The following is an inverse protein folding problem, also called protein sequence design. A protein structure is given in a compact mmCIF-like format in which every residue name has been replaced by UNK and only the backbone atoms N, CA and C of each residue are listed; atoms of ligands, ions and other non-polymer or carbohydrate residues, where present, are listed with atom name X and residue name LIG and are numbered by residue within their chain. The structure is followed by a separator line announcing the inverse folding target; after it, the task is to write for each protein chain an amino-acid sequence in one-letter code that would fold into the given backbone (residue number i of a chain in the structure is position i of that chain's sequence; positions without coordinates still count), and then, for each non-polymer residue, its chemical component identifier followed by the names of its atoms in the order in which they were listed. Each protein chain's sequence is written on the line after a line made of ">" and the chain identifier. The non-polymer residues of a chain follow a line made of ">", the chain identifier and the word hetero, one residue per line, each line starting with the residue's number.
data_IF_956600623610
#
_entry.id   IF_956600623610
#
_cell.length_a   1.000
_cell.length_b   1.000
_cell.length_c   1.000
_cell.angle_alpha   90.00
_cell.angle_beta   90.00
_cell.angle_gamma   90.00
#
_symmetry.space_group_name_H-M   'P 1'
#
loop_
_entity.id
_entity.type
_entity.pdbx_description
1 polymer ?
#
# COMPACT_ATOMS: atom_id res chain seq x y z
N UNK A 1 28.18 -1.64 3.10
CA UNK A 1 26.78 -2.34 3.04
C UNK A 1 26.29 -2.33 1.64
N UNK A 2 26.26 -3.16 1.25
CA UNK A 2 25.95 -3.88 -0.28
C UNK A 2 24.16 -3.37 -0.81
N UNK A 3 24.46 -2.22 -0.76
CA UNK A 3 22.85 -1.07 -1.32
C UNK A 3 22.00 -2.37 -2.99
N UNK A 4 21.38 -3.30 -2.63
CA UNK A 4 20.82 -4.21 -3.84
C UNK A 4 19.23 -4.04 -3.72
N UNK A 5 18.91 -2.54 -4.42
CA UNK A 5 17.37 -1.91 -4.39
C UNK A 5 16.57 -2.87 -4.81
N UNK A 6 17.15 -3.45 -6.14
CA UNK A 6 16.43 -4.29 -7.31
C UNK A 6 15.43 -5.34 -6.60
N UNK A 7 15.66 -6.21 -5.26
CA UNK A 7 14.82 -7.08 -5.18
C UNK A 7 13.50 -6.75 -4.10
N UNK A 8 14.24 -5.46 -3.57
CA UNK A 8 12.89 -5.13 -2.53
C UNK A 8 11.61 -4.47 -3.66
N UNK A 9 11.57 -4.28 -4.30
CA UNK A 9 11.01 -3.52 -5.41
C UNK A 9 9.78 -4.60 -5.89
N UNK A 10 10.55 -5.65 -6.60
CA UNK A 10 9.92 -6.90 -6.82
C UNK A 10 9.09 -7.44 -5.53
N UNK A 11 9.92 -7.88 -4.89
CA UNK A 11 8.77 -8.37 -3.56
C UNK A 11 7.58 -7.89 -3.39
N UNK A 12 8.32 -6.23 -2.88
CA UNK A 12 6.98 -5.39 -3.17
C UNK A 12 5.81 -5.51 -4.03
N UNK A 13 5.60 -5.90 -5.20
CA UNK A 13 5.15 -6.03 -6.10
C UNK A 13 4.20 -7.22 -6.26
N UNK A 14 5.08 -8.40 -5.77
CA UNK A 14 4.53 -9.49 -5.60
C UNK A 14 3.26 -9.81 -4.63
N UNK A 15 4.16 -8.63 -3.47
CA UNK A 15 3.01 -9.14 -2.51
C UNK A 15 1.56 -8.58 -2.70
N UNK A 16 1.65 -6.74 -3.50
CA UNK A 16 0.66 -6.20 -3.71
C UNK A 16 -0.09 -6.92 -4.96
N UNK A 17 0.58 -8.20 -5.52
CA UNK A 17 -0.33 -8.52 -6.45
C UNK A 17 -1.13 -9.40 -5.30
N UNK A 18 -0.51 -10.47 -4.42
CA UNK A 18 -1.06 -11.40 -3.52
C UNK A 18 -2.15 -10.37 -3.08
N UNK A 19 -2.31 -9.30 -2.54
CA UNK A 19 -3.22 -7.88 -1.98
C UNK A 19 -4.38 -8.42 -3.06
N UNK A 20 -3.96 -7.72 -4.07
CA UNK A 20 -5.29 -8.12 -5.18
C UNK A 20 -6.11 -9.06 -5.12
N UNK A 21 -5.08 -10.13 -5.39
CA UNK A 21 -5.99 -11.62 -5.45
C UNK A 21 -7.30 -11.52 -3.81
N UNK A 22 -6.53 -11.13 -2.70
CA UNK A 22 -7.59 -11.33 -1.43
C UNK A 22 -8.77 -10.50 -1.40
N UNK A 23 -8.46 -9.17 -2.27
CA UNK A 23 -9.46 -8.52 -2.40
C UNK A 23 -10.68 -8.84 -3.40
N UNK A 24 -10.34 -9.89 -4.63
CA UNK A 24 -10.96 -10.41 -5.10
C UNK A 24 -11.85 -11.42 -4.86
N UNK A 25 -11.21 -12.22 -3.77
CA UNK A 25 -11.59 -13.25 -2.98
C UNK A 25 -12.87 -12.75 -2.21
N UNK A 26 -12.57 -11.52 -1.78
CA UNK A 26 -13.26 -10.63 -0.85
C UNK A 26 -14.63 -10.67 -1.69
N UNK A 27 -14.86 -10.08 -2.79
CA UNK A 27 -15.60 -9.20 -3.66
C UNK A 27 -16.25 -11.12 -3.88
N UNK A 28 -16.06 -12.16 -4.68
CA UNK A 28 -16.50 -13.20 -4.35
C UNK A 28 -17.41 -13.82 -3.30
N UNK A 29 -16.78 -13.67 -2.02
CA UNK A 29 -17.39 -14.44 -1.25
C UNK A 29 -18.30 -13.21 -0.25
N UNK A 30 -18.77 -12.16 -0.87
CA UNK A 30 -19.38 -11.14 -0.43
C UNK A 30 -20.78 -11.01 -1.26
N UNK A 31 -21.07 -11.23 -2.60
CA UNK A 31 -21.64 -11.06 -3.71
C UNK A 31 -22.49 -11.65 -3.21
N UNK A 32 -22.78 -13.17 -2.69
CA UNK A 32 -24.02 -13.86 -2.43
C UNK A 32 -24.72 -13.41 -0.87
N UNK A 33 -24.13 -13.16 -0.67
CA UNK A 33 -24.57 -12.48 1.06
C UNK A 33 -25.02 -11.25 0.57
N UNK A 34 -24.87 -10.49 0.16
CA UNK A 34 -25.38 -8.81 -0.72
C UNK A 34 -26.91 -9.06 -1.30
N UNK A 35 -27.16 -10.38 -2.09
CA UNK A 35 -28.27 -10.96 -3.02
C UNK A 35 -29.38 -11.66 -2.42
N UNK A 36 -28.88 -12.45 -0.97
CA UNK A 36 -29.40 -13.47 -0.24
C UNK A 36 -29.96 -12.62 1.20
N UNK A 37 -29.30 -11.72 1.81
CA UNK A 37 -30.02 -10.94 2.40
C UNK A 37 -30.83 -9.50 1.89
N UNK A 38 -30.35 -8.90 0.95
CA UNK A 38 -31.13 -7.96 0.19
C UNK A 38 -32.61 -7.92 0.00
N UNK A 39 -33.24 -9.66 -0.58
CA UNK A 39 -34.66 -10.02 -0.48
C UNK A 39 -35.02 -9.68 0.92
N UNK A 40 -34.49 -10.25 2.38
CA UNK A 40 -34.86 -9.96 3.16
C UNK A 40 -35.12 -8.40 3.98
N UNK A 41 -34.12 -7.57 3.31
CA UNK A 41 -33.78 -6.09 3.88
C UNK A 41 -35.78 -5.25 3.74
N UNK A 42 -36.65 -5.43 3.12
CA UNK A 42 -37.73 -4.78 2.73
C UNK A 42 -38.82 -5.07 3.99
N UNK A 43 -38.47 -6.03 4.85
CA UNK A 43 -39.08 -6.57 6.10
C UNK A 43 -38.30 -5.89 7.37
N UNK A 44 -38.88 -5.05 8.44
CA UNK A 44 -38.51 -4.75 9.97
C UNK A 44 -37.62 -6.17 10.32
N UNK A 45 -36.25 -5.76 10.43
CA UNK A 45 -35.46 -6.35 11.01
C UNK A 45 -35.29 -8.06 11.46
N UNK A 46 -34.99 -8.46 10.26
CA UNK A 46 -35.25 -10.07 10.15
C UNK A 46 -33.90 -10.75 10.83
N UNK A 47 -34.35 -11.44 11.71
CA UNK A 47 -33.10 -11.85 12.11
C UNK A 47 -32.24 -13.41 11.62
N UNK A 48 -31.18 -13.29 11.76
CA UNK A 48 -30.06 -14.05 11.12
C UNK A 48 -31.13 -15.85 10.96
N UNK A 49 -31.68 -16.30 12.01
CA UNK A 49 -32.71 -17.69 12.59
C UNK A 49 -33.38 -17.79 11.16
N UNK A 50 -33.72 -17.28 10.47
CA UNK A 50 -34.52 -17.04 9.51
C UNK A 50 -34.40 -17.26 8.28
N UNK A 51 -32.45 -16.65 7.88
CA UNK A 51 -31.91 -17.22 6.83
C UNK A 51 -31.31 -18.29 6.85
N UNK A 52 -30.98 -19.11 5.42
CA UNK A 52 -31.46 -20.34 4.68
C UNK A 52 -29.83 -20.59 5.67
N UNK A 53 -29.78 -21.30 6.50
CA UNK A 53 -28.56 -22.00 7.10
C UNK A 53 -27.03 -22.19 6.21
N UNK A 54 -27.10 -21.99 5.08
CA UNK A 54 -25.81 -21.64 4.01
C UNK A 54 -25.38 -19.94 4.23
N UNK A 55 -26.91 -18.94 4.34
CA UNK A 55 -26.14 -17.77 4.08
C UNK A 55 -25.47 -17.78 5.26
N UNK A 56 -25.92 -18.12 6.33
CA UNK A 56 -25.39 -17.90 7.85
C UNK A 56 -23.82 -18.35 7.59
N UNK A 57 -23.67 -19.62 7.24
CA UNK A 57 -22.60 -20.12 6.98
C UNK A 57 -21.57 -19.41 6.17
N UNK A 58 -22.33 -19.20 5.21
CA UNK A 58 -21.34 -17.76 3.98
C UNK A 58 -20.95 -16.50 4.98
N UNK A 59 -21.81 -16.03 5.69
CA UNK A 59 -21.74 -14.65 6.77
C UNK A 59 -20.24 -15.57 7.43
N UNK A 60 -20.52 -16.40 7.77
CA UNK A 60 -19.37 -16.74 9.19
C UNK A 60 -18.24 -16.86 8.18
N UNK A 61 -17.83 -17.48 6.95
CA UNK A 61 -16.92 -17.74 6.38
C UNK A 61 -15.90 -16.42 6.25
N UNK A 62 -17.26 -15.29 5.26
CA UNK A 62 -16.71 -13.73 4.77
C UNK A 62 -15.91 -13.21 6.06
N UNK A 63 -16.50 -13.66 7.15
CA UNK A 63 -16.18 -12.89 8.58
C UNK A 63 -14.20 -13.11 8.85
N UNK A 64 -14.19 -14.63 8.89
CA UNK A 64 -13.09 -15.37 8.88
C UNK A 64 -12.32 -14.63 8.25
N UNK A 65 -12.64 -14.80 7.39
CA UNK A 65 -12.20 -14.76 5.68
C UNK A 65 -10.75 -13.17 5.56
N UNK A 66 -12.11 -11.85 6.54
CA UNK A 66 -11.67 -10.59 6.46
C UNK A 66 -10.70 -10.36 7.33
N UNK A 67 -10.65 -11.63 8.75
CA UNK A 67 -9.89 -11.59 9.77
C UNK A 67 -8.72 -11.63 9.27
N UNK A 68 -8.26 -12.54 8.62
CA UNK A 68 -7.17 -13.48 8.10
C UNK A 68 -6.72 -12.43 6.78
N UNK A 69 -7.29 -11.69 6.03
CA UNK A 69 -7.02 -11.34 5.34
C UNK A 69 -6.32 -9.91 5.51
N UNK A 70 -7.43 -9.12 7.11
CA UNK A 70 -6.47 -7.56 7.52
C UNK A 70 -5.37 -8.36 8.23
N UNK A 71 -5.09 -9.61 8.64
CA UNK A 71 -3.64 -9.81 8.93
C UNK A 71 -2.62 -9.65 8.22
N UNK A 72 -2.65 -10.57 7.07
CA UNK A 72 -1.91 -10.56 6.07
C UNK A 72 -1.32 -8.74 5.63
N UNK A 73 -2.37 -7.97 5.12
CA UNK A 73 -2.58 -6.63 5.52
C UNK A 73 -1.50 -5.99 6.24
N UNK A 74 -1.64 -6.42 7.57
CA UNK A 74 -1.15 -5.41 8.15
C UNK A 74 0.83 -5.64 8.11
N UNK A 75 1.18 -6.95 7.56
CA UNK A 75 2.30 -8.11 7.56
C UNK A 75 2.92 -7.35 6.11
N UNK A 76 1.98 -7.25 5.13
CA UNK A 76 2.36 -6.54 3.89
C UNK A 76 2.90 -5.14 4.81
N UNK A 77 2.30 -4.46 5.44
CA UNK A 77 2.34 -2.86 5.48
C UNK A 77 3.48 -2.69 6.17
N UNK A 78 3.91 -2.96 6.66
CA UNK A 78 5.59 -3.70 7.52
C UNK A 78 6.48 -3.83 6.55
N UNK A 79 6.26 -4.51 5.33
CA UNK A 79 7.14 -4.55 3.94
C UNK A 79 7.22 -3.55 3.62
N UNK A 80 5.63 -3.02 3.00
CA UNK A 80 6.08 -1.58 2.21
C UNK A 80 6.44 -0.48 3.00
N UNK A 81 6.87 -0.52 4.29
CA UNK A 81 7.43 0.69 5.44
C UNK A 81 9.07 0.37 5.53
N UNK A 82 9.28 -0.99 4.97
CA UNK A 82 10.57 -1.06 5.17
C UNK A 82 11.33 -0.80 3.41
N UNK A 83 10.31 -0.61 2.59
CA UNK A 83 10.29 -0.56 1.32
C UNK A 83 10.44 1.29 1.10
N UNK A 84 9.68 2.00 1.49
CA UNK A 84 9.34 3.16 1.66
C UNK A 84 10.97 4.21 2.13
N UNK A 85 11.01 3.24 3.74
CA UNK A 85 12.67 3.73 4.21
C UNK A 85 13.99 3.66 3.05
N UNK A 86 14.00 2.31 2.60
CA UNK A 86 14.69 2.11 1.49
C UNK A 86 14.89 3.01 0.72
N UNK A 87 13.65 3.23 -0.17
CA UNK A 87 13.54 4.00 -1.12
C UNK A 87 13.99 5.90 -1.28
N UNK A 88 13.35 6.16 0.19
CA UNK A 88 13.99 7.50 0.18
C UNK A 88 15.47 7.77 0.76
N UNK A 89 15.78 6.22 1.58
CA UNK A 89 17.29 6.43 1.82
C UNK A 89 18.27 6.36 0.55
N UNK A 90 17.77 6.01 -0.21
CA UNK A 90 18.55 5.78 -1.66
C UNK A 90 18.97 7.40 -2.29
N UNK A 91 17.55 7.60 -2.02
CA UNK A 91 17.39 8.95 -2.82
C UNK A 91 18.67 10.16 -1.75
N UNK A 92 18.48 9.73 -0.59
CA UNK A 92 19.57 11.00 0.31
C UNK A 92 21.08 10.21 0.63
N UNK A 93 20.95 8.99 -0.02
CA UNK A 93 23.03 8.65 0.16
C UNK A 93 23.29 8.62 -1.51
N UNK A 94 22.63 7.84 -1.99
CA UNK A 94 23.06 7.09 -3.35
C UNK A 94 23.03 8.33 -4.36
N UNK A 95 21.83 9.12 -4.64
CA UNK A 95 21.38 10.49 -5.16
C UNK A 95 21.66 11.26 -5.01
N UNK A 96 22.02 11.40 -3.67
CA UNK A 96 22.23 12.82 -3.09
C UNK A 96 21.40 13.89 -3.57
N UNK A 97 20.15 13.67 -3.09
CA UNK A 97 19.25 14.98 -3.43
C UNK A 97 19.38 15.94 -2.40
N UNK A 98 19.38 17.09 -3.21
CA UNK A 98 19.44 18.43 -1.94
C UNK A 98 18.34 18.91 -1.38
N UNK A 99 18.16 19.64 -0.39
CA UNK A 99 16.77 19.82 0.24
C UNK A 99 15.78 18.99 0.36
N UNK A 100 15.89 17.88 0.69
CA UNK A 100 15.06 17.26 1.54
C UNK A 100 14.61 17.53 2.87
N UNK A 101 13.46 17.50 2.91
CA UNK A 101 12.41 17.67 4.39
C UNK A 101 12.35 16.90 5.16
N UNK A 102 12.20 15.54 4.70
CA UNK A 102 12.25 14.32 5.71
C UNK A 102 13.43 13.74 5.60
N UNK A 103 13.04 12.71 7.08
CA UNK A 103 14.42 11.81 7.39
C UNK A 103 14.31 10.54 7.20
N UNK A 104 15.07 9.56 6.70
CA UNK A 104 14.23 8.13 5.89
C UNK A 104 13.67 7.66 6.95
N UNK A 105 13.72 8.30 8.49
CA UNK A 105 13.11 7.68 9.52
C UNK A 105 11.69 8.10 9.42
N UNK A 106 11.52 9.29 9.14
CA UNK A 106 10.05 10.61 9.38
C UNK A 106 9.31 9.70 8.26
N UNK A 107 9.59 9.22 7.36
CA UNK A 107 9.15 8.78 5.82
C UNK A 107 7.85 7.77 6.34
N UNK A 108 8.51 7.13 7.48
CA UNK A 108 7.56 5.66 8.05
C UNK A 108 7.36 5.89 9.37
N UNK A 109 7.19 6.53 10.22
CA UNK A 109 7.20 7.08 11.77
C UNK A 109 5.67 7.69 11.59
N UNK A 110 5.31 8.56 10.88
CA UNK A 110 4.60 9.62 10.65
C UNK A 110 3.09 8.27 9.98
N UNK A 111 3.34 7.28 9.59
CA UNK A 111 2.18 6.41 9.32
C UNK A 111 1.44 5.86 10.80
N UNK A 112 1.89 5.92 11.90
CA UNK A 112 1.77 5.33 13.20
C UNK A 112 1.27 6.63 13.84
N UNK A 113 1.21 7.84 13.75
CA UNK A 113 0.90 9.03 14.58
C UNK A 113 -0.32 9.76 13.31
N UNK A 114 -1.68 9.49 14.45
CA UNK A 114 -3.34 9.30 13.56
C UNK A 114 -3.39 10.73 12.63
N UNK A 115 -3.31 11.93 13.43
CA UNK A 115 -3.27 13.50 12.61
C UNK A 115 -2.10 13.42 11.21
N UNK A 116 -0.87 13.33 12.03
CA UNK A 116 0.37 12.80 10.44
C UNK A 116 -0.61 11.90 9.31
N UNK A 117 -0.10 10.88 9.60
CA UNK A 117 -0.80 10.01 8.87
C UNK A 117 -1.83 10.55 7.46
N UNK A 118 -2.77 11.63 7.87
CA UNK A 118 -3.28 11.82 6.91
C UNK A 118 -2.88 12.94 5.54
N UNK A 119 -1.07 13.33 6.36
CA UNK A 119 -1.12 13.91 4.84
C UNK A 119 0.60 13.62 4.66
N UNK A 120 1.11 13.21 5.41
CA UNK A 120 2.98 13.29 5.96
C UNK A 120 3.59 12.01 5.06
N UNK A 121 2.59 10.63 4.79
CA UNK A 121 3.03 10.04 4.29
C UNK A 121 3.27 9.96 2.79
N UNK A 122 1.54 10.86 2.39
CA UNK A 122 2.16 11.74 0.76
C UNK A 122 2.91 12.38 0.66
N UNK A 123 3.49 13.14 1.66
CA UNK A 123 4.33 13.95 1.16
C UNK A 123 5.53 13.49 1.05
N UNK A 124 6.08 12.06 2.34
CA UNK A 124 6.97 11.76 2.17
C UNK A 124 7.68 10.95 1.11
N UNK A 125 6.83 9.99 0.21
CA UNK A 125 6.64 9.49 -0.86
C UNK A 125 6.48 10.50 -2.23
N UNK A 126 6.18 11.35 -1.93
CA UNK A 126 6.12 12.65 -3.45
C UNK A 126 7.50 12.76 -3.05
N UNK A 127 8.07 13.38 -2.16
CA UNK A 127 9.57 13.94 -2.01
C UNK A 127 10.55 12.72 -2.40
N UNK A 128 10.18 11.48 -2.24
CA UNK A 128 11.04 9.99 -2.47
C UNK A 128 10.87 10.68 -4.23
N UNK A 129 9.60 10.33 -4.61
CA UNK A 129 9.26 10.44 -5.92
C UNK A 129 10.17 11.66 -6.83
N UNK A 130 9.79 12.82 -6.67
CA UNK A 130 10.75 14.10 -7.27
C UNK A 130 11.80 13.70 -7.20
N UNK A 131 12.53 13.98 -5.83
CA UNK A 131 13.55 13.75 -5.62
C UNK A 131 14.54 13.17 -5.92
N UNK A 132 13.92 11.54 -6.37
CA UNK A 132 15.03 11.14 -7.34
C UNK A 132 14.97 11.27 -8.71
N UNK A 133 13.79 12.17 -9.44
CA UNK A 133 14.13 12.15 -10.50
C UNK A 133 14.92 13.41 -10.82
N UNK A 134 14.54 14.44 -10.02
CA UNK A 134 15.51 16.05 -10.30
C UNK A 134 16.13 16.13 -8.75
N UNK A 135 17.52 15.34 -8.63
CA UNK A 135 18.01 15.65 -7.26
C UNK A 135 18.15 17.03 -7.06
N UNK A 136 18.09 18.16 -7.58
CA UNK A 136 18.59 19.47 -7.29
C UNK A 136 17.60 20.35 -7.26
N UNK A 137 16.39 20.22 -7.91
CA UNK A 137 15.04 21.35 -8.34
C UNK A 137 13.71 20.17 -7.92
N UNK A 138 13.66 19.61 -7.49
CA UNK A 138 12.36 18.34 -7.18
C UNK A 138 11.36 19.42 -6.61
N UNK A 139 11.48 20.32 -6.15
CA UNK A 139 10.22 21.14 -5.67
C UNK A 139 9.98 22.09 -6.54
N UNK A 140 9.92 22.20 -7.44
CA UNK A 140 9.56 23.05 -8.92
C UNK A 140 8.83 21.78 -9.65
N UNK A 141 9.16 20.37 -9.55
CA UNK A 141 8.84 19.48 -10.68
C UNK A 141 7.22 19.29 -9.95
N UNK A 142 6.50 19.15 -11.44
CA UNK A 142 4.75 18.82 -10.91
C UNK A 142 4.77 17.49 -10.40
N UNK A 143 3.67 17.68 -9.43
CA UNK A 143 3.01 16.21 -9.08
C UNK A 143 2.62 15.15 -9.93
N UNK A 144 3.13 13.91 -9.81
CA UNK A 144 2.48 12.88 -11.00
C UNK A 144 1.05 12.86 -9.75
N UNK A 145 -0.45 12.57 -10.77
CA UNK A 145 -1.71 12.10 -10.57
C UNK A 145 -1.66 10.89 -9.76
N UNK A 146 -1.30 10.30 -10.15
CA UNK A 146 -0.88 8.80 -9.73
C UNK A 146 -1.11 8.92 -7.96
N UNK A 147 0.01 9.65 -7.58
CA UNK A 147 0.10 10.01 -6.40
C UNK A 147 -1.32 10.49 -5.20
N UNK A 148 -1.37 11.83 -6.13
CA UNK A 148 -2.75 12.14 -5.71
C UNK A 148 -3.90 11.04 -5.67
N UNK A 149 -4.17 10.25 -6.87
CA UNK A 149 -5.10 9.26 -6.62
C UNK A 149 -5.01 8.08 -5.77
N UNK A 150 -4.10 7.92 -5.55
CA UNK A 150 -3.53 6.59 -4.30
C UNK A 150 -3.87 7.09 -3.03
N UNK A 151 -3.29 8.19 -3.03
CA UNK A 151 -3.83 8.91 -1.13
C UNK A 151 -5.34 9.47 -1.19
N UNK A 152 -6.05 9.88 -2.47
CA UNK A 152 -7.28 9.99 -2.21
C UNK A 152 -8.12 8.55 -1.85
N UNK A 153 -7.37 7.08 -2.29
CA UNK A 153 -8.23 6.49 -2.17
C UNK A 153 -8.22 6.00 -1.03
N UNK A 154 -6.44 6.30 -0.35
CA UNK A 154 -6.12 5.84 0.73
C UNK A 154 -6.78 6.16 1.93
N UNK A 155 -7.14 7.73 1.87
CA UNK A 155 -8.26 8.11 2.83
C UNK A 155 -9.52 8.06 2.60
N UNK A 156 -10.20 7.01 1.80
CA UNK A 156 -11.03 6.99 1.79
C UNK A 156 -11.58 5.56 2.70
N UNK A 157 -10.27 4.67 2.44
CA UNK A 157 -10.36 3.40 2.98
C UNK A 157 -10.20 3.81 4.66
N UNK A 158 -10.24 4.86 5.45
CA UNK A 158 -10.28 5.24 6.92
C UNK A 158 -11.49 4.70 7.96
N UNK A 159 -12.48 5.59 7.11
CA UNK A 159 -14.20 5.44 7.35
C UNK A 159 -14.51 4.16 7.42
N UNK A 160 -13.89 3.22 6.51
CA UNK A 160 -14.17 1.73 6.28
C UNK A 160 -13.53 0.83 7.56
N UNK A 161 -12.77 1.50 7.88
CA UNK A 161 -11.88 0.48 8.85
C UNK A 161 -12.76 0.86 10.03
N UNK A 162 -13.55 2.01 10.41
CA UNK A 162 -14.18 2.17 11.65
C UNK A 162 -15.12 1.76 11.83
N UNK A 163 -16.19 1.02 10.57
CA UNK A 163 -17.63 0.33 10.79
C UNK A 163 -16.99 -0.98 11.21
N UNK A 164 -15.97 -1.29 10.59
CA UNK A 164 -15.60 -2.70 11.05
C UNK A 164 -15.43 -3.38 12.40
N UNK A 165 -15.68 -1.92 13.50
CA UNK A 165 -16.17 -2.43 14.51
C UNK A 165 -17.12 -2.48 15.36
N UNK A 166 -18.44 -2.40 14.16
CA UNK A 166 -19.93 -2.74 14.89
C UNK A 166 -20.18 -4.12 14.84
N UNK A 167 -19.20 -4.68 13.71
CA UNK A 167 -18.98 -6.53 13.78
C UNK A 167 -18.96 -6.76 15.06
N UNK A 168 -18.73 -6.32 16.07
CA UNK A 168 -19.01 -7.11 17.47
C UNK A 168 -20.49 -6.63 17.70
N UNK A 169 -21.48 -6.35 17.52
CA UNK A 169 -22.80 -6.21 18.11
C UNK A 169 -23.01 -7.78 18.12
N UNK A 170 -23.51 -7.81 19.18
CA UNK A 170 -24.07 -9.30 19.38
C UNK A 170 -25.30 -9.67 18.89
N UNK A 171 -26.30 -8.11 18.71
CA UNK A 171 -27.29 -8.32 17.71
C UNK A 171 -27.65 -8.30 16.09
N UNK A 172 -26.59 -8.91 14.76
CA UNK A 172 -26.34 -9.12 14.14
C UNK A 172 -27.61 -9.31 13.40
N UNK A 173 -28.63 -8.62 12.38
CA UNK A 173 -29.23 -9.15 12.03
C UNK A 173 -29.30 -9.03 10.27
N UNK A 174 -30.12 -9.54 9.73
CA UNK A 174 -30.05 -9.48 7.80
C UNK A 174 -29.69 -8.08 7.39
N UNK A 175 -30.11 -6.98 7.64
CA UNK A 175 -29.79 -5.48 7.44
C UNK A 175 -28.21 -5.41 7.61
N UNK A 176 -28.06 -5.69 9.25
CA UNK A 176 -26.48 -4.80 8.89
C UNK A 176 -24.95 -5.86 8.50
N UNK A 177 -25.72 -7.78 8.05
CA UNK A 177 -25.06 -8.22 7.42
C UNK A 177 -24.97 -8.09 5.80
N UNK A 178 -26.27 -7.68 5.15
CA UNK A 178 -26.06 -6.84 3.88
C UNK A 178 -25.68 -5.69 3.99
N UNK A 179 -25.27 -4.80 4.88
CA UNK A 179 -24.27 -3.49 4.52
C UNK A 179 -22.96 -3.98 4.96
N UNK A 180 -22.52 -4.58 5.68
CA UNK A 180 -21.23 -5.06 5.95
C UNK A 180 -20.90 -6.08 4.26
N UNK A 181 -21.69 -6.62 3.65
CA UNK A 181 -21.09 -7.61 2.31
C UNK A 181 -20.90 -6.13 1.38
N UNK A 182 -21.78 -5.02 1.06
CA UNK A 182 -21.97 -4.47 0.47
C UNK A 182 -20.21 -3.30 0.53
N UNK A 183 -20.35 -2.97 1.92
CA UNK A 183 -18.97 -2.17 2.10
C UNK A 183 -17.53 -3.57 2.18
N UNK A 184 -17.40 -4.29 1.88
CA UNK A 184 -16.43 -5.21 1.61
C UNK A 184 -16.71 -5.50 -0.12
N UNK A 185 -17.68 -5.10 -0.73
CA UNK A 185 -17.54 -4.97 -1.91
C UNK A 185 -16.61 -3.89 -2.66
N UNK A 186 -17.52 -2.69 -2.10
CA UNK A 186 -16.92 -1.58 -2.44
C UNK A 186 -15.67 -0.79 -1.87
N UNK A 187 -15.36 -1.42 -0.86
CA UNK A 187 -14.27 -1.31 -0.12
C UNK A 187 -12.87 -2.08 -0.67
N UNK A 188 -13.45 -3.21 -1.25
CA UNK A 188 -12.56 -3.66 -1.93
C UNK A 188 -11.91 -3.80 -3.68
N UNK A 189 -12.93 -3.67 -4.12
CA UNK A 189 -13.11 -2.40 -5.40
C UNK A 189 -11.95 -0.85 -5.43
N UNK A 190 -12.42 -0.27 -4.40
CA UNK A 190 -11.42 0.66 -4.04
C UNK A 190 -9.89 0.11 -3.43
N UNK A 191 -9.81 -0.59 -2.75
CA UNK A 191 -8.43 -1.04 -2.71
C UNK A 191 -7.52 -1.87 -3.88
N UNK A 192 -8.58 -2.55 -4.66
CA UNK A 192 -7.78 -3.06 -5.68
C UNK A 192 -7.24 -1.87 -6.63
N UNK A 193 -7.99 -0.57 -7.00
CA UNK A 193 -7.31 0.78 -7.80
C UNK A 193 -6.03 1.08 -6.88
N UNK A 194 -6.48 1.14 -5.25
CA UNK A 194 -5.11 2.07 -5.02
C UNK A 194 -3.65 1.33 -5.04
N UNK A 195 -4.17 -0.12 -5.17
CA UNK A 195 -2.92 -1.16 -4.85
C UNK A 195 -2.72 -1.25 -6.04
N UNK A 196 -3.46 -1.00 -7.30
CA UNK A 196 -2.78 -0.82 -8.65
C UNK A 196 -1.86 0.61 -8.76
N UNK A 197 -2.81 1.82 -8.24
CA UNK A 197 -1.71 2.78 -8.04
C UNK A 197 -0.58 2.91 -7.28
N UNK A 198 -0.63 2.12 -6.31
CA UNK A 198 0.78 2.07 -5.56
C UNK A 198 1.59 1.30 -6.56
N UNK A 199 1.47 0.06 -6.86
CA UNK A 199 2.07 -0.74 -7.71
C UNK A 199 2.62 0.07 -8.80
N UNK A 200 2.09 1.08 -9.02
CA UNK A 200 2.71 2.24 -10.68
C UNK A 200 3.66 3.00 -9.62
N UNK A 201 3.56 3.64 -8.61
CA UNK A 201 4.45 4.14 -7.69
C UNK A 201 5.76 3.95 -7.46
N UNK A 202 5.33 2.47 -7.24
CA UNK A 202 7.00 1.28 -6.90
C UNK A 202 7.83 1.38 -8.20
N UNK A 203 6.91 0.95 -9.02
CA UNK A 203 7.72 0.66 -10.15
C UNK A 203 8.16 2.22 -10.74
N UNK A 204 7.83 2.94 -10.95
CA UNK A 204 8.39 4.42 -11.27
C UNK A 204 9.61 5.04 -10.56
N UNK A 205 9.38 5.25 -9.18
CA UNK A 205 10.36 5.00 -8.68
C UNK A 205 11.75 4.22 -8.69
N UNK A 206 11.42 2.49 -8.54
CA UNK A 206 12.16 1.67 -8.79
C UNK A 206 12.94 2.07 -10.25
N UNK A 207 12.05 2.45 -11.03
CA UNK A 207 12.53 3.06 -12.71
C UNK A 207 13.77 3.86 -12.71
N UNK A 208 13.73 4.61 -12.36
CA UNK A 208 13.84 6.45 -11.78
C UNK A 208 15.75 5.66 -11.35
N UNK A 209 15.32 5.20 -10.06
CA UNK A 209 16.61 4.64 -9.11
C UNK A 209 17.53 4.10 -9.71
N UNK A 210 16.75 2.91 -10.40
CA UNK A 210 17.82 2.00 -11.23
C UNK A 210 18.97 2.79 -12.41
N UNK A 211 18.24 3.91 -13.07
CA UNK A 211 19.32 4.30 -13.70
C UNK A 211 20.42 5.32 -13.51
N UNK A 212 20.57 5.58 -11.73
CA UNK A 212 21.54 5.63 -10.95
C UNK A 212 22.39 4.58 -11.12
N UNK A 213 21.98 2.89 -10.97
CA UNK A 213 23.39 2.04 -10.92
C UNK A 213 24.26 1.95 -11.73
N UNK A 214 24.30 1.86 -12.99
CA UNK A 214 25.23 2.57 -13.77
C UNK A 214 26.40 3.00 -13.33
N UNK A 215 26.08 4.30 -13.05
CA UNK A 215 27.06 5.38 -12.31
C UNK A 215 28.08 5.20 -11.46
N UNK A 216 27.40 4.07 -10.81
CA UNK A 216 28.31 3.90 -9.40
C UNK A 216 29.22 2.63 -9.85
N UNK A 217 29.32 1.98 -10.38
CA UNK A 217 30.37 0.36 -11.12
C UNK A 217 31.26 1.28 -12.38
N UNK A 218 31.03 2.41 -12.38
CA UNK A 218 31.93 3.14 -13.48
C UNK A 218 32.83 3.97 -12.34
N UNK A 219 32.49 4.69 -11.43
CA UNK A 219 32.86 5.25 -10.78
C UNK A 219 33.90 4.70 -9.17
N UNK A 220 33.37 3.22 -9.13
CA UNK A 220 34.41 2.15 -8.57
C UNK A 220 35.32 1.46 -9.00
N UNK A 221 35.75 1.94 -10.45
CA UNK A 221 36.78 1.17 -11.04
C UNK A 221 38.03 1.76 -10.76
N UNK A 222 38.91 1.61 -9.82
CA UNK A 222 40.22 2.19 -9.88
C UNK A 222 40.71 2.93 -10.91
N UNK A 223 41.14 3.93 -10.85
CA UNK A 223 41.95 4.66 -12.17
C UNK A 223 42.79 3.61 -11.72
N UNK A 224 43.68 3.29 -12.89
CA UNK A 224 44.80 2.47 -12.69
C UNK A 224 45.77 3.13 -12.69
N UNK A 225 46.83 3.08 -11.45
CA UNK A 225 47.78 4.48 -10.89
C UNK A 225 48.61 3.52 -12.35
N UNK A 226 49.09 4.89 -13.01
CA UNK A 226 50.41 4.53 -14.37
C UNK A 226 51.50 4.31 -12.64
N UNK A 227 52.05 2.60 -13.19
CA UNK A 227 53.21 2.51 -13.00
C UNK A 227 54.22 3.21 -13.34
N UNK A 228 54.72 4.17 -12.15
CA UNK A 228 55.83 4.78 -12.69
C UNK A 228 57.35 3.85 -12.23
N UNK A 229 58.05 3.43 -13.81
CA UNK A 229 58.78 2.41 -14.05
C UNK A 229 60.41 3.47 -13.81
N UNK A 230 60.62 3.69 -12.54
CA UNK A 230 61.69 4.41 -11.83
C UNK A 230 61.75 4.04 -10.83
N UNK A 231 62.13 2.80 -10.02
CA UNK A 231 62.85 2.71 -9.12
C UNK A 231 63.96 1.55 -9.72
N UNK A 232 65.48 1.58 -9.77
CA UNK A 232 66.38 0.86 -10.10
C UNK A 232 67.11 1.03 -8.93
#
# INVERSE_FOLDING_TARGET
>A
MNYRVGNHSILVCVLLGLDILLHAIQIWLSVPIFFDTMDYSGTMITPLTVLNPETVERIALNLNFSYIKLSIHFIIGFIILAWIYRAHHFTSTVIKAKNLRFTDGACIVYFFIPFANLFMPYRAIKETWLASENPTQWQNEPTPAVLIVWWLLFLLQIPLCLLSFTVFAPDMDAALANGIALFAIVGSVIAIIQTLAFVLIVLQIQNIQNKYKPKISSQTKPKDVPKNPLVS
#
